data_IF_267648156554
#
_entry.id   IF_267648156554
#
_cell.length_a   1.000
_cell.length_b   1.000
_cell.length_c   1.000
_cell.angle_alpha   90.00
_cell.angle_beta   90.00
_cell.angle_gamma   90.00
#
_symmetry.space_group_name_H-M   'P 1'
#
loop_
_entity.id
_entity.type
_entity.pdbx_description
1 polymer ?
#
# COMPACT_ATOMS: atom_id res chain seq x y z
N UNK A 1 18.02 -5.78 15.81
CA UNK A 1 17.53 -6.06 14.53
C UNK A 1 17.23 -4.57 13.81
N UNK A 2 17.32 -4.24 12.99
CA UNK A 2 16.89 -2.88 12.54
C UNK A 2 15.45 -2.67 12.02
N UNK A 3 14.73 -1.62 11.73
CA UNK A 3 13.40 -1.81 11.44
C UNK A 3 13.09 -1.84 9.92
N UNK A 4 14.18 -1.40 9.06
CA UNK A 4 14.40 -2.31 7.47
C UNK A 4 14.73 -3.53 7.54
N UNK A 5 15.53 -4.37 8.62
CA UNK A 5 15.71 -5.77 8.30
C UNK A 5 13.85 -6.47 8.97
N UNK A 6 13.47 -5.65 9.61
CA UNK A 6 11.76 -6.20 9.75
C UNK A 6 11.39 -6.27 8.74
N UNK A 7 10.98 -5.22 8.40
CA UNK A 7 10.75 -4.51 6.86
C UNK A 7 11.17 -6.06 5.92
N UNK A 8 12.20 -5.98 5.45
CA UNK A 8 12.56 -7.09 4.55
C UNK A 8 11.86 -8.26 4.98
N UNK A 9 12.27 -8.54 6.17
CA UNK A 9 11.56 -9.99 6.46
C UNK A 9 10.38 -10.15 6.58
N UNK A 10 9.35 -9.19 6.26
CA UNK A 10 8.05 -9.15 6.42
C UNK A 10 7.85 -9.30 4.87
N UNK A 11 8.07 -8.57 3.90
CA UNK A 11 8.34 -8.63 2.32
C UNK A 11 8.20 -10.44 1.76
N UNK A 12 9.79 -10.44 2.30
CA UNK A 12 10.15 -11.87 2.20
C UNK A 12 9.05 -13.32 2.67
N UNK A 13 8.34 -12.37 3.80
CA UNK A 13 7.68 -13.45 4.38
C UNK A 13 6.49 -13.52 3.25
N UNK A 14 6.30 -12.09 2.89
CA UNK A 14 4.65 -11.84 2.12
C UNK A 14 4.93 -13.02 0.45
N UNK A 15 6.55 -12.78 0.41
CA UNK A 15 6.83 -13.13 -0.83
C UNK A 15 8.45 -14.66 -0.87
N UNK A 16 7.51 -15.12 -0.68
CA UNK A 16 8.54 -16.39 -0.09
C UNK A 16 8.89 -16.87 -1.49
N UNK A 17 10.56 -16.66 -1.58
CA UNK A 17 11.27 -16.96 -2.72
C UNK A 17 10.75 -17.91 -3.80
N UNK A 18 9.86 -17.80 -4.96
CA UNK A 18 9.35 -18.94 -5.52
C UNK A 18 9.58 -18.16 -7.00
N UNK A 19 10.51 -19.46 -7.90
CA UNK A 19 11.03 -18.96 -8.88
C UNK A 19 9.47 -18.97 -10.17
N UNK A 20 8.34 -18.66 -9.66
CA UNK A 20 7.08 -18.40 -10.57
C UNK A 20 7.46 -16.71 -11.12
N UNK A 21 7.98 -16.53 -11.69
CA UNK A 21 8.11 -15.42 -12.74
C UNK A 21 7.11 -14.81 -13.10
N UNK A 22 6.23 -14.51 -12.66
CA UNK A 22 4.98 -13.48 -13.39
C UNK A 22 4.03 -12.94 -12.13
N UNK A 23 4.09 -12.91 -10.55
CA UNK A 23 3.42 -12.25 -10.21
C UNK A 23 2.98 -11.03 -9.76
N UNK A 24 4.34 -10.20 -10.15
CA UNK A 24 4.35 -8.66 -10.04
C UNK A 24 5.48 -7.86 -9.41
N UNK A 25 5.08 -6.76 -8.75
CA UNK A 25 6.47 -6.42 -7.83
C UNK A 25 5.76 -5.94 -6.25
N UNK A 26 6.21 -6.75 -5.62
CA UNK A 26 5.60 -6.61 -4.28
C UNK A 26 6.32 -5.00 -3.98
N UNK A 27 5.10 -4.40 -3.16
CA UNK A 27 5.38 -3.61 -2.77
C UNK A 27 4.80 -3.14 -1.36
N UNK A 28 4.78 -2.49 -0.28
CA UNK A 28 3.90 -1.94 0.51
C UNK A 28 3.77 -0.16 0.62
N UNK A 29 2.12 -0.31 1.20
CA UNK A 29 1.40 0.90 1.15
C UNK A 29 1.37 1.11 2.71
N UNK A 30 2.17 2.42 2.89
CA UNK A 30 1.92 2.32 4.15
C UNK A 30 0.85 3.52 4.72
N UNK A 31 -0.07 3.95 5.31
CA UNK A 31 -1.38 5.13 5.66
C UNK A 31 -0.72 5.11 6.61
N UNK A 32 0.06 6.33 7.21
CA UNK A 32 0.60 6.89 8.77
C UNK A 32 0.14 8.47 8.59
N UNK A 33 -0.64 8.24 10.10
CA UNK A 33 -0.60 9.70 10.27
C UNK A 33 0.70 10.45 10.55
N UNK A 34 0.79 12.06 10.30
CA UNK A 34 1.87 13.13 10.21
C UNK A 34 2.28 13.18 11.49
N UNK A 35 0.91 13.13 13.10
CA UNK A 35 1.61 13.08 13.94
C UNK A 35 0.77 11.98 14.73
N UNK A 36 1.06 11.59 16.03
CA UNK A 36 0.21 10.52 16.91
C UNK A 36 0.61 8.71 16.26
N UNK A 37 -0.99 8.43 16.74
CA UNK A 37 -1.35 6.62 16.29
C UNK A 37 -2.46 6.81 15.87
N UNK A 38 -2.22 5.95 14.50
CA UNK A 38 -3.26 4.94 13.86
C UNK A 38 -3.84 3.76 14.10
N UNK A 39 -3.88 3.62 15.39
CA UNK A 39 -4.29 1.63 15.47
C UNK A 39 -5.19 1.84 16.33
N UNK A 40 -5.94 0.38 16.43
CA UNK A 40 -7.16 -0.17 17.36
C UNK A 40 -7.85 0.70 18.29
N UNK A 41 -6.33 0.65 19.42
CA UNK A 41 -6.74 1.40 20.28
C UNK A 41 -6.53 2.95 20.24
N UNK A 42 -6.07 3.36 19.61
CA UNK A 42 -6.02 5.16 19.35
C UNK A 42 -7.02 5.38 18.51
N UNK A 43 -8.04 4.84 17.97
CA UNK A 43 -8.71 5.12 16.90
C UNK A 43 -9.89 3.79 16.69
N UNK A 44 -10.59 4.04 17.52
CA UNK A 44 -11.24 2.11 17.82
C UNK A 44 -12.46 2.80 16.80
N UNK A 45 -13.58 3.25 16.89
CA UNK A 45 -14.52 4.44 15.28
C UNK A 45 -13.94 3.59 14.51
N UNK A 46 -12.74 4.00 13.91
CA UNK A 46 -12.10 4.19 12.48
C UNK A 46 -12.34 2.43 11.82
N UNK A 47 -11.45 1.97 13.33
CA UNK A 47 -11.09 0.22 13.57
C UNK A 47 -11.97 -1.01 13.23
N UNK A 48 -13.69 -0.63 13.59
CA UNK A 48 -14.45 -0.44 13.34
C UNK A 48 -14.85 -0.77 12.29
N UNK A 49 -15.17 0.13 11.68
CA UNK A 49 -15.11 0.70 9.97
C UNK A 49 -14.02 -0.37 9.13
N UNK A 50 -13.19 -0.30 9.84
CA UNK A 50 -11.86 -0.99 8.77
C UNK A 50 -12.26 -2.71 8.75
N UNK A 51 -12.21 -2.96 9.88
CA UNK A 51 -12.95 -4.35 10.34
C UNK A 51 -13.71 -5.03 9.42
N UNK A 52 -15.14 -3.98 9.30
CA UNK A 52 -16.17 -4.26 8.63
C UNK A 52 -15.83 -4.49 7.38
N UNK A 53 -15.36 -3.40 6.97
CA UNK A 53 -15.20 -3.77 5.10
C UNK A 53 -14.01 -4.77 4.97
N UNK A 54 -13.14 -5.25 5.68
CA UNK A 54 -12.16 -6.29 5.94
C UNK A 54 -13.14 -7.89 6.23
N UNK A 55 -13.89 -7.99 6.35
CA UNK A 55 -14.47 -8.89 6.88
C UNK A 55 -15.96 -9.48 5.86
N UNK A 56 -16.59 -7.96 5.01
CA UNK A 56 -17.30 -7.73 4.37
C UNK A 56 -16.75 -8.02 2.85
N UNK A 57 -15.11 -7.61 2.38
CA UNK A 57 -14.37 -8.33 1.23
C UNK A 57 -13.53 -8.97 1.50
N UNK A 58 -12.99 -10.02 1.24
CA UNK A 58 -12.39 -10.58 1.83
C UNK A 58 -11.87 -10.87 0.27
N UNK A 59 -10.03 -10.82 0.43
CA UNK A 59 -9.44 -11.04 -0.98
C UNK A 59 -8.01 -11.27 -0.50
N UNK A 60 -7.36 -11.75 -1.64
CA UNK A 60 -6.11 -12.35 -1.44
C UNK A 60 -5.18 -11.58 -2.33
N UNK A 61 -5.78 -10.36 -2.38
CA UNK A 61 -4.97 -9.29 -3.37
C UNK A 61 -3.79 -8.58 -2.40
N UNK A 62 -3.88 -8.67 -0.96
CA UNK A 62 -3.39 -8.06 0.21
C UNK A 62 -3.15 -8.71 0.99
N UNK A 63 -2.25 -8.87 1.98
CA UNK A 63 -1.55 -8.88 3.46
C UNK A 63 -2.01 -7.58 3.95
N UNK A 64 -3.03 -7.20 5.37
CA UNK A 64 -3.23 -6.01 6.39
C UNK A 64 -2.57 -6.46 7.28
N UNK A 65 -1.78 -5.35 7.92
CA UNK A 65 -0.85 -5.37 8.71
C UNK A 65 -1.31 -3.98 9.80
N UNK A 66 -1.42 -4.29 10.93
CA UNK A 66 -1.57 -2.82 11.84
C UNK A 66 -0.42 -2.65 12.52
N UNK A 67 -0.15 -1.27 12.26
CA UNK A 67 0.95 -0.97 13.27
C UNK A 67 0.10 0.33 13.90
N UNK A 68 1.05 0.70 14.99
CA UNK A 68 0.82 2.02 15.85
C UNK A 68 0.69 2.79 14.95
N UNK A 69 1.45 3.12 14.18
CA UNK A 69 1.93 4.31 13.26
C UNK A 69 1.25 4.49 12.07
N UNK A 70 -0.10 3.58 12.15
CA UNK A 70 -1.34 3.31 10.94
C UNK A 70 -1.32 1.95 10.14
N UNK A 71 -2.00 1.45 9.75
CA UNK A 71 -2.48 -0.09 8.52
C UNK A 71 -1.56 -0.21 7.38
N UNK A 72 -0.60 -0.95 7.40
CA UNK A 72 -0.02 -0.83 6.00
C UNK A 72 -0.41 -2.22 4.96
N UNK A 73 -0.35 -1.66 3.84
CA UNK A 73 -1.01 -2.99 3.18
C UNK A 73 0.20 -3.83 2.29
N UNK A 74 0.74 -5.09 2.22
CA UNK A 74 1.14 -5.68 1.15
C UNK A 74 0.43 -6.32 -0.17
N UNK A 75 1.24 -5.89 -1.28
CA UNK A 75 0.44 -6.14 -2.35
C UNK A 75 1.25 -6.59 -3.33
N UNK A 76 0.75 -6.97 -4.69
CA UNK A 76 1.64 -6.93 -5.63
C UNK A 76 1.18 -6.15 -6.31
N UNK A 77 1.88 -6.06 -7.51
CA UNK A 77 1.46 -4.27 -8.29
C UNK A 77 2.00 -5.97 -10.10
N UNK A 78 0.62 -5.80 -10.36
CA UNK A 78 0.62 -6.27 -11.97
C UNK A 78 0.75 -5.48 -13.06
N UNK A 79 1.93 -5.94 -13.83
CA UNK A 79 2.48 -5.41 -15.43
C UNK A 79 1.31 -5.71 -16.34
N UNK A 80 0.62 -4.65 -16.99
CA UNK A 80 -0.17 -5.09 -17.87
C UNK A 80 0.38 -4.59 -19.13
N UNK A 81 -0.25 -4.62 -20.30
CA UNK A 81 -0.04 -4.03 -21.51
C UNK A 81 0.31 -2.20 -21.74
N UNK A 82 -0.21 -1.36 -20.98
CA UNK A 82 -0.35 0.14 -20.40
C UNK A 82 0.68 0.00 -19.59
N UNK A 83 1.12 -0.28 -19.13
CA UNK A 83 1.77 0.07 -17.70
C UNK A 83 1.56 -1.02 -15.90
N UNK A 84 1.90 -0.50 -14.96
CA UNK A 84 1.50 -1.35 -13.97
C UNK A 84 -0.03 -0.77 -13.47
N UNK A 85 -0.36 -1.52 -12.98
CA UNK A 85 -1.87 -1.26 -12.07
C UNK A 85 -2.34 -2.09 -11.05
N UNK A 86 -2.88 -1.40 -10.13
CA UNK A 86 -3.37 -2.18 -8.72
C UNK A 86 -4.54 -2.74 -9.52
N UNK A 87 -4.46 -4.01 -8.28
CA UNK A 87 -5.93 -4.67 -8.05
C UNK A 87 -7.13 -3.54 -7.81
N UNK A 88 -8.52 -3.28 -7.78
CA UNK A 88 -9.43 -2.54 -7.88
C UNK A 88 -9.66 -2.39 -6.21
N UNK A 89 -9.56 -3.96 -5.36
CA UNK A 89 -9.77 -4.51 -3.95
C UNK A 89 -9.02 -3.19 -3.53
N UNK A 90 -7.43 -3.13 -3.61
CA UNK A 90 -6.74 -2.46 -3.03
C UNK A 90 -6.86 -0.98 -3.18
N UNK A 91 -7.25 -0.43 -4.24
CA UNK A 91 -7.76 0.95 -4.00
C UNK A 91 -9.30 1.50 -3.18
N UNK A 92 -9.84 0.17 -3.13
CA UNK A 92 -11.17 0.74 -2.49
C UNK A 92 -10.91 0.40 -0.94
N UNK A 93 -9.86 -0.44 -0.39
CA UNK A 93 -9.57 -0.75 1.08
C UNK A 93 -8.93 0.45 1.54
N UNK A 94 -7.93 1.19 0.79
CA UNK A 94 -7.16 2.17 1.26
C UNK A 94 -8.02 3.28 0.98
N UNK A 95 -9.06 3.68 0.00
CA UNK A 95 -10.08 4.51 0.68
C UNK A 95 -10.77 4.29 1.85
N UNK A 96 -11.55 3.16 1.82
CA UNK A 96 -12.23 2.75 3.24
C UNK A 96 -11.60 3.24 4.44
N UNK A 97 -10.21 2.84 4.51
CA UNK A 97 -9.36 3.50 5.34
C UNK A 97 -9.50 4.93 5.92
N UNK A 98 -9.11 5.53 4.42
CA UNK A 98 -8.77 6.71 4.58
C UNK A 98 -10.51 7.58 5.26
N UNK A 99 -11.72 7.17 4.58
CA UNK A 99 -12.61 7.04 5.23
C UNK A 99 -13.35 7.31 6.26
N UNK A 100 -12.53 5.85 6.90
CA UNK A 100 -12.99 5.16 8.15
C UNK A 100 -12.09 5.97 8.59
N UNK A 101 -10.73 6.92 8.83
CA UNK A 101 -10.06 8.11 9.83
C UNK A 101 -10.82 8.98 10.00
N UNK A 102 -11.96 9.31 9.17
CA UNK A 102 -12.50 11.03 8.77
C UNK A 102 -14.06 10.43 9.83
N UNK A 103 -14.32 9.37 9.59
CA UNK A 103 -15.73 8.75 10.40
C UNK A 103 -15.10 8.21 11.81
N UNK A 104 -14.36 7.77 12.03
CA UNK A 104 -13.63 7.68 13.56
C UNK A 104 -13.46 9.10 13.92
N UNK A 105 -12.76 10.16 13.42
CA UNK A 105 -12.93 11.07 13.99
C UNK A 105 -14.20 11.75 14.53
N UNK A 106 -14.85 11.82 13.65
CA UNK A 106 -16.74 12.58 13.12
C UNK A 106 -17.24 11.55 15.00
N UNK A 107 -16.86 10.34 14.96
CA UNK A 107 -17.17 9.45 15.99
C UNK A 107 -16.77 9.46 17.61
N UNK A 108 -15.79 10.07 17.70
CA UNK A 108 -14.52 10.58 18.75
C UNK A 108 -13.30 10.09 18.84
N UNK A 109 -12.98 9.36 17.78
CA UNK A 109 -11.44 9.22 17.63
C UNK A 109 -10.58 10.81 18.08
N UNK A 110 -10.08 10.69 18.79
CA UNK A 110 -9.62 12.33 18.87
C UNK A 110 -7.93 12.71 18.15
N UNK A 111 -7.49 12.09 17.76
CA UNK A 111 -6.28 12.57 16.73
C UNK A 111 -6.82 12.67 15.46
N UNK A 112 -6.33 13.97 14.63
CA UNK A 112 -7.08 14.42 13.66
C UNK A 112 -5.16 14.91 12.71
N UNK A 113 -4.57 14.45 13.19
CA UNK A 113 -3.25 14.37 11.91
C UNK A 113 -3.83 14.49 10.99
N UNK A 114 -3.12 14.83 9.80
CA UNK A 114 -3.28 14.55 8.41
C UNK A 114 -2.90 13.48 8.29
N UNK A 115 -2.97 12.69 7.17
CA UNK A 115 -2.61 11.09 6.37
C UNK A 115 -1.48 11.34 5.45
N UNK A 116 -0.38 10.89 5.54
CA UNK A 116 0.74 9.99 4.41
C UNK A 116 0.14 8.85 3.58
N UNK A 117 0.10 8.96 2.53
CA UNK A 117 0.06 7.47 1.96
C UNK A 117 1.56 7.36 1.45
N UNK A 118 2.25 6.22 1.74
CA UNK A 118 3.76 5.86 1.29
C UNK A 118 3.89 4.68 0.97
N UNK A 119 4.74 4.64 -0.41
CA UNK A 119 4.72 3.47 -0.79
C UNK A 119 6.27 2.78 -0.57
N UNK A 120 6.62 1.96 -0.71
CA UNK A 120 7.83 0.87 0.13
C UNK A 120 7.94 0.16 -0.97
N UNK A 121 9.76 -0.24 -1.50
CA UNK A 121 9.58 -1.31 -2.48
C UNK A 121 11.03 -1.64 -1.93
N UNK A 122 11.72 -3.07 -2.36
CA UNK A 122 13.22 -2.72 -2.80
C UNK A 122 13.63 -2.47 -4.02
N UNK A 123 14.95 -1.82 -4.54
CA UNK A 123 15.41 -2.36 -5.66
C UNK A 123 16.12 -3.12 -5.96
N UNK A 124 16.41 -3.31 -7.28
CA UNK A 124 16.96 -4.20 -7.79
C UNK A 124 18.73 -4.74 -7.12
N UNK A 125 19.17 -3.90 -6.12
CA UNK A 125 20.29 -3.84 -5.53
C UNK A 125 19.41 -4.28 -3.87
N UNK A 126 17.96 -4.71 -3.59
CA UNK A 126 17.93 -5.19 -2.50
C UNK A 126 18.36 -3.66 -1.79
N UNK A 127 18.30 -2.47 -1.93
CA UNK A 127 18.15 -1.16 -1.50
C UNK A 127 16.65 -0.49 -1.34
N UNK A 128 16.17 -0.49 -0.09
CA UNK A 128 14.83 0.22 0.43
C UNK A 128 14.89 1.30 0.09
N UNK A 129 13.32 1.63 -0.79
CA UNK A 129 12.68 2.85 -1.41
C UNK A 129 11.82 2.85 -0.73
N UNK A 130 11.93 4.45 -0.17
CA UNK A 130 10.33 5.12 0.43
C UNK A 130 9.92 6.18 -0.12
N UNK A 131 8.76 6.21 -0.98
CA UNK A 131 8.33 7.85 -1.58
C UNK A 131 6.44 7.98 -1.14
N UNK A 132 6.54 9.28 -0.79
CA UNK A 132 5.73 9.63 -0.31
C UNK A 132 4.74 9.81 -1.56
N UNK A 133 3.40 9.67 -1.55
CA UNK A 133 2.38 9.33 -2.81
C UNK A 133 1.29 10.86 -2.75
N UNK A 134 0.63 11.23 -1.05
CA UNK A 134 -0.15 12.09 -1.06
C UNK A 134 -0.53 12.42 0.12
N UNK A 135 -0.39 13.29 0.46
CA UNK A 135 -0.97 13.92 2.38
C UNK A 135 -2.11 14.30 2.30
N UNK A 136 -3.26 13.70 2.67
CA UNK A 136 -4.71 13.99 2.67
C UNK A 136 -5.14 14.24 3.87
N UNK A 137 -5.83 15.85 3.97
CA UNK A 137 -5.95 16.40 5.54
C UNK A 137 -7.59 15.59 6.32
N UNK A 138 -7.28 15.49 7.03
CA UNK A 138 -8.34 14.45 8.02
C UNK A 138 -9.89 14.90 7.95
N UNK A 139 -10.51 16.07 7.17
CA UNK A 139 -11.29 16.02 6.68
C UNK A 139 -11.79 16.33 5.28
N UNK A 140 -10.97 16.13 4.48
CA UNK A 140 -10.72 15.59 2.96
C UNK A 140 -11.07 14.85 2.56
N UNK A 141 -12.36 15.18 1.49
CA UNK A 141 -12.88 13.58 0.93
C UNK A 141 -12.23 13.69 -0.38
N UNK A 142 -11.76 12.31 -0.14
CA UNK A 142 -10.96 11.82 -1.29
C UNK A 142 -11.56 10.72 -2.44
N UNK A 143 -11.30 10.89 -3.28
CA UNK A 143 -11.48 10.19 -4.42
C UNK A 143 -10.88 9.02 -4.61
N UNK A 144 -11.31 7.73 -5.10
CA UNK A 144 -10.49 6.54 -5.39
C UNK A 144 -9.50 7.07 -6.52
N UNK A 145 -10.29 7.52 -7.62
CA UNK A 145 -9.09 7.82 -9.05
C UNK A 145 -7.83 8.75 -8.33
N UNK A 146 -8.16 9.70 -7.60
CA UNK A 146 -6.86 10.49 -6.73
C UNK A 146 -6.01 9.77 -6.29
N UNK A 147 -6.36 8.28 -5.60
CA UNK A 147 -5.80 7.72 -4.54
C UNK A 147 -5.07 6.29 -5.65
N UNK A 148 -5.66 6.18 -6.64
CA UNK A 148 -5.18 5.23 -7.68
C UNK A 148 -3.94 6.27 -8.37
N UNK A 149 -4.07 7.30 -8.85
CA UNK A 149 -3.22 7.83 -9.52
C UNK A 149 -2.09 8.54 -8.99
N UNK A 150 -2.68 8.79 -7.67
CA UNK A 150 -1.09 9.40 -6.98
C UNK A 150 -0.55 7.76 -6.38
N UNK A 151 -0.83 6.66 -5.87
CA UNK A 151 -0.15 5.46 -6.14
C UNK A 151 0.56 5.12 -6.87
N UNK A 152 -0.05 4.98 -8.50
CA UNK A 152 0.51 4.53 -9.57
C UNK A 152 1.60 5.06 -10.30
N UNK A 153 1.44 6.85 -10.08
CA UNK A 153 2.64 7.83 -10.48
C UNK A 153 3.65 7.55 -9.30
N UNK A 154 3.50 6.98 -8.08
CA UNK A 154 4.65 7.09 -7.44
C UNK A 154 5.26 5.85 -7.71
N UNK A 155 4.28 4.70 -7.68
CA UNK A 155 5.33 3.29 -7.69
C UNK A 155 5.64 3.52 -8.72
N UNK A 156 4.94 3.90 -10.45
CA UNK A 156 6.17 3.80 -11.86
C UNK A 156 7.31 4.28 -11.74
N UNK A 157 7.76 5.42 -10.52
CA UNK A 157 8.98 6.14 -10.15
C UNK A 157 9.90 5.34 -9.72
N UNK A 158 9.30 4.52 -9.04
CA UNK A 158 10.21 3.29 -8.05
C UNK A 158 10.46 2.20 -8.71
N UNK A 159 10.08 1.78 -9.35
CA UNK A 159 10.21 0.33 -9.62
C UNK A 159 10.87 0.24 -11.41
N UNK A 160 11.42 -0.12 -11.73
CA UNK A 160 12.35 -0.05 -13.22
C UNK A 160 11.22 -0.62 -14.15
N UNK A 161 11.13 -0.08 -15.67
CA UNK A 161 10.54 -0.38 -16.21
C UNK A 161 10.85 -1.87 -16.69
N UNK A 162 9.76 -3.05 -16.87
CA UNK A 162 10.39 -4.48 -17.59
C UNK A 162 10.86 -4.45 -18.63
N UNK A 163 12.21 -4.45 -18.86
CA UNK A 163 13.00 -4.64 -19.86
C UNK A 163 12.61 -5.46 -20.91
N UNK A 164 11.36 -5.47 -21.93
CA UNK A 164 11.01 -5.90 -22.77
C UNK A 164 12.07 -6.98 -23.56
N UNK A 165 11.95 -8.25 -23.16
CA UNK A 165 12.75 -9.96 -23.64
C UNK A 165 13.16 -9.18 -25.31
N UNK A 166 14.42 -8.58 -25.33
CA UNK A 166 14.95 -8.99 -26.80
C UNK A 166 14.31 -10.29 -27.47
N UNK A 167 13.51 -10.26 -28.36
CA UNK A 167 13.04 -11.84 -28.65
C UNK A 167 14.83 -11.98 -29.89
N UNK A 168 15.68 -12.98 -29.24
CA UNK A 168 16.68 -13.01 -29.99
C UNK A 168 15.90 -14.21 -31.31
N UNK A 169 15.92 -13.11 -31.87
CA UNK A 169 15.84 -13.87 -33.67
C UNK A 169 16.69 -14.84 -33.67
N UNK A 170 16.64 -16.18 -33.49
CA UNK A 170 17.09 -16.76 -34.12
C UNK A 170 16.92 -17.30 -35.93
N UNK A 171 18.20 -16.79 -36.54
CA UNK A 171 18.10 -16.96 -38.03
C UNK A 171 18.82 -18.39 -38.36
N UNK A 172 18.33 -19.80 -38.72
CA UNK A 172 19.26 -20.36 -39.57
C UNK A 172 19.11 -19.97 -40.40
#
# INVERSE_FOLDING_TARGET
MTWEDEFRRRMEKFHPNSSEVDIGVPISIKIRPTGGCFHRQCSPMAYRIIDEYLKSHPSSDYEFVEHESGPELLVYLAFVTAGISFAANIINLVTAIIKARSEGIHRGDHRDAPLELIVRSFDENGKLREEKALTIDSWQNVSEDLIERALLTTTSKMIPKKKGKKSVAIKK
#
